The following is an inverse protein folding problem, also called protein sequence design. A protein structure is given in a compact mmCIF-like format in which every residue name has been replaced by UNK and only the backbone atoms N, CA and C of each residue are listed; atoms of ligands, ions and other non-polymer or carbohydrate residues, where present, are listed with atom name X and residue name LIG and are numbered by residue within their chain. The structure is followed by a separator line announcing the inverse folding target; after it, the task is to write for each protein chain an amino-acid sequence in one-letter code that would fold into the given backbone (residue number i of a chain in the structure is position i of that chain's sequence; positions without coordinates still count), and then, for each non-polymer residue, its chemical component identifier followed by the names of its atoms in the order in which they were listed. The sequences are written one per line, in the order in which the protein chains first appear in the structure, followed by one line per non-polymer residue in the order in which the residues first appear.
data_IF_429775423140
#
_entry.id   IF_429775423140
#
_cell.length_a   1.000
_cell.length_b   1.000
_cell.length_c   1.000
_cell.angle_alpha   90.00
_cell.angle_beta   90.00
_cell.angle_gamma   90.00
#
_symmetry.space_group_name_H-M   'P 1'
#
loop_
_entity.id
_entity.type
_entity.pdbx_description
1 polymer ?
#
# COMPACT_ATOMS: atom_id res chain seq x y z
N UNK A 1 1.27 41.22 23.69
CA UNK A 1 0.46 41.17 23.98
C UNK A 1 -0.71 41.24 23.56
N UNK A 2 -0.38 42.62 23.69
CA UNK A 2 -1.70 43.81 23.48
C UNK A 2 -2.50 43.27 21.89
N UNK A 3 -1.61 43.53 20.78
CA UNK A 3 -1.94 42.98 19.60
C UNK A 3 -2.58 41.55 19.48
N UNK A 4 -2.16 40.73 20.29
CA UNK A 4 -3.00 39.10 20.47
C UNK A 4 -4.41 38.93 20.99
N UNK A 5 -4.36 39.96 21.84
CA UNK A 5 -5.83 40.39 22.55
C UNK A 5 -6.28 40.82 21.49
N UNK A 6 -6.19 42.01 20.77
CA UNK A 6 -7.09 42.70 20.02
C UNK A 6 -7.29 41.28 18.98
N UNK A 7 -6.28 41.12 18.31
CA UNK A 7 -6.50 39.60 17.20
C UNK A 7 -7.54 38.93 17.50
N UNK A 8 -7.15 38.54 18.67
CA UNK A 8 -8.27 36.99 19.76
C UNK A 8 -9.71 37.48 19.45
N UNK A 9 -9.69 38.95 20.06
CA UNK A 9 -11.09 39.63 20.51
C UNK A 9 -11.62 39.68 18.92
N UNK A 10 -11.40 40.52 18.13
CA UNK A 10 -11.75 40.44 16.68
C UNK A 10 -12.19 38.98 15.55
N UNK A 11 -10.98 38.14 16.17
CA UNK A 11 -11.35 36.79 15.31
C UNK A 11 -12.63 36.36 16.28
N UNK A 12 -13.09 36.55 17.18
CA UNK A 12 -14.09 35.99 18.30
C UNK A 12 -15.23 36.35 17.67
N UNK A 13 -15.39 38.40 17.64
CA UNK A 13 -16.34 38.82 16.65
C UNK A 13 -16.37 38.82 15.59
N UNK A 14 -15.71 38.40 14.35
CA UNK A 14 -16.38 37.54 13.41
C UNK A 14 -16.78 36.13 13.15
N UNK A 15 -16.43 35.75 14.11
CA UNK A 15 -17.38 34.28 14.61
C UNK A 15 -18.63 34.52 15.37
N UNK A 16 -19.15 35.31 15.32
CA UNK A 16 -20.31 35.60 15.92
C UNK A 16 -20.45 35.83 17.29
N UNK A 17 -19.04 36.15 18.51
CA UNK A 17 -20.12 35.35 19.43
C UNK A 17 -19.19 37.19 20.21
N UNK A 18 -20.32 37.06 21.62
CA UNK A 18 -19.87 38.79 22.02
C UNK A 18 -19.36 38.34 22.92
N UNK A 19 -18.06 39.71 22.97
CA UNK A 19 -16.77 39.65 23.78
C UNK A 19 -17.00 40.56 24.65
N UNK A 20 -17.22 40.19 25.89
CA UNK A 20 -17.09 41.59 27.35
C UNK A 20 -16.69 41.45 27.99
N UNK A 21 -15.94 42.32 29.39
CA UNK A 21 -14.94 42.45 29.88
C UNK A 21 -13.96 41.17 30.09
N UNK A 22 -13.23 41.25 29.20
CA UNK A 22 -12.07 40.68 29.22
C UNK A 22 -11.07 41.32 30.33
N UNK A 23 -10.56 40.76 31.35
CA UNK A 23 -9.30 41.42 32.39
C UNK A 23 -8.38 41.99 32.02
N UNK A 24 -7.81 43.14 32.49
CA UNK A 24 -6.48 43.86 31.97
C UNK A 24 -5.39 42.86 32.01
N UNK A 25 -4.62 43.16 31.01
CA UNK A 25 -3.84 42.26 31.03
C UNK A 25 -2.17 43.00 32.27
N UNK A 26 -1.57 42.33 32.44
CA UNK A 26 -0.81 42.39 33.78
C UNK A 26 0.18 43.34 33.08
N UNK A 27 0.65 44.19 33.59
CA UNK A 27 1.68 45.30 33.15
C UNK A 27 2.67 44.36 33.24
N UNK A 28 3.44 44.38 31.92
CA UNK A 28 4.53 44.14 31.30
C UNK A 28 5.58 45.25 31.62
N UNK A 29 6.40 45.03 32.60
CA UNK A 29 7.75 45.98 32.29
C UNK A 29 8.15 45.84 30.68
N UNK A 30 8.44 47.14 30.30
CA UNK A 30 9.09 46.87 29.29
C UNK A 30 10.40 46.57 28.78
N UNK A 31 10.89 45.19 28.57
CA UNK A 31 12.26 44.45 28.48
C UNK A 31 12.69 45.32 27.20
N UNK A 32 13.87 46.36 27.35
CA UNK A 32 14.49 46.62 26.10
C UNK A 32 15.17 45.27 25.69
N UNK A 33 14.37 44.42 24.90
CA UNK A 33 14.66 43.04 23.78
C UNK A 33 15.47 43.47 22.92
N UNK A 34 17.32 43.67 23.08
CA UNK A 34 17.50 44.04 22.02
C UNK A 34 17.69 42.72 21.05
N UNK A 35 17.32 43.05 19.84
CA UNK A 35 17.27 41.92 18.77
C UNK A 35 18.27 41.42 18.66
N UNK A 36 17.88 39.90 19.02
CA UNK A 36 18.79 38.63 18.88
C UNK A 36 19.03 38.66 17.36
N UNK A 37 19.56 39.31 16.72
CA UNK A 37 20.10 38.93 15.48
C UNK A 37 20.86 37.04 15.18
N UNK A 38 20.29 36.79 13.89
CA UNK A 38 20.56 34.85 14.00
C UNK A 38 22.31 35.47 14.04
N UNK A 39 23.09 34.63 15.04
CA UNK A 39 24.66 34.56 14.31
C UNK A 39 25.06 33.53 14.12
N UNK A 40 24.98 33.59 13.14
CA UNK A 40 26.31 33.12 12.18
C UNK A 40 27.57 32.74 12.36
N UNK A 41 28.50 31.78 13.21
CA UNK A 41 29.81 32.22 13.27
C UNK A 41 30.34 31.08 12.69
N UNK A 42 30.98 31.75 11.37
CA UNK A 42 32.02 30.97 10.02
C UNK A 42 33.54 30.62 11.45
N UNK A 43 32.90 29.01 10.66
CA UNK A 43 34.63 28.74 11.38
C UNK A 43 35.23 28.32 9.75
N UNK A 44 36.57 28.95 10.02
CA UNK A 44 37.47 28.47 8.68
C UNK A 44 37.47 27.18 8.20
N UNK A 45 37.71 26.08 7.47
CA UNK A 45 37.75 25.00 7.30
C UNK A 45 36.90 24.32 7.78
N UNK A 46 35.56 23.91 8.35
CA UNK A 46 34.27 23.50 8.83
C UNK A 46 33.44 23.57 7.94
N UNK A 47 32.48 22.51 7.81
CA UNK A 47 31.30 22.59 7.25
C UNK A 47 30.26 23.16 8.08
N UNK A 48 29.61 23.91 7.98
CA UNK A 48 28.31 24.79 8.55
C UNK A 48 27.42 24.50 8.09
N UNK A 49 26.13 23.36 8.88
CA UNK A 49 25.24 23.17 8.54
C UNK A 49 24.11 24.05 8.88
N UNK A 50 23.19 24.46 8.12
CA UNK A 50 22.04 24.98 8.37
C UNK A 50 20.99 24.90 8.87
N UNK A 51 20.29 23.53 7.86
CA UNK A 51 19.58 22.30 7.65
C UNK A 51 19.61 21.00 8.06
N UNK A 52 19.58 20.31 9.23
CA UNK A 52 19.81 19.48 9.56
C UNK A 52 19.13 18.11 9.06
N UNK A 53 18.12 18.91 9.22
CA UNK A 53 17.04 17.11 8.39
C UNK A 53 17.32 17.28 6.66
N UNK A 54 17.87 18.09 5.78
CA UNK A 54 18.40 18.27 4.64
C UNK A 54 19.65 18.32 4.04
N UNK A 55 20.65 18.08 5.41
CA UNK A 55 22.00 18.24 5.25
C UNK A 55 22.57 19.56 4.77
N UNK A 56 21.72 20.97 4.33
CA UNK A 56 21.80 22.14 3.54
C UNK A 56 23.15 22.64 4.56
N UNK A 57 24.09 23.26 4.11
CA UNK A 57 24.84 24.04 4.59
C UNK A 57 25.26 25.45 3.77
N UNK A 58 26.22 26.58 4.90
CA UNK A 58 26.47 27.73 4.25
C UNK A 58 27.10 27.74 2.82
N UNK A 59 27.70 26.75 2.78
CA UNK A 59 28.42 26.57 1.47
C UNK A 59 27.38 26.63 0.04
N UNK A 60 26.36 25.43 0.27
CA UNK A 60 25.53 25.36 -0.40
C UNK A 60 24.42 26.88 -0.87
N UNK A 61 24.22 27.43 0.19
CA UNK A 61 23.61 28.72 0.21
C UNK A 61 24.37 29.62 -0.60
N UNK A 62 25.46 29.93 -0.43
CA UNK A 62 26.21 30.87 -0.76
C UNK A 62 26.42 30.23 -2.46
N UNK A 63 26.85 29.01 -2.64
CA UNK A 63 26.28 28.50 -4.07
C UNK A 63 25.63 29.07 -5.17
N UNK A 64 24.60 28.78 -4.45
CA UNK A 64 22.88 29.45 -4.84
C UNK A 64 22.83 30.60 -4.86
N UNK A 65 23.64 31.56 -4.35
CA UNK A 65 23.69 32.99 -4.57
C UNK A 65 24.50 33.29 -5.78
N UNK A 66 25.56 32.27 -5.70
CA UNK A 66 26.62 32.26 -6.92
C UNK A 66 25.93 32.14 -8.45
N UNK A 67 25.58 31.19 -8.16
CA UNK A 67 24.68 30.60 -9.34
C UNK A 67 23.45 31.27 -9.90
N UNK A 68 22.70 32.78 -9.02
CA UNK A 68 21.79 33.37 -9.30
C UNK A 68 20.64 33.08 -8.93
N UNK A 69 20.74 32.27 -7.87
CA UNK A 69 19.00 31.26 -7.32
C UNK A 69 19.23 32.08 -5.53
N UNK A 70 19.46 33.51 -5.62
CA UNK A 70 19.71 34.71 -4.71
C UNK A 70 18.16 34.70 -3.65
N UNK A 71 17.05 34.98 -4.73
CA UNK A 71 16.08 34.64 -3.95
C UNK A 71 15.15 33.83 -2.56
N UNK A 72 14.94 33.81 -1.84
CA UNK A 72 14.72 33.04 -0.94
C UNK A 72 14.19 30.76 -1.40
N UNK A 73 12.93 31.77 -1.98
CA UNK A 73 11.89 30.34 -2.79
C UNK A 73 13.00 29.70 -3.71
N UNK A 74 13.67 30.36 -4.21
CA UNK A 74 14.74 30.02 -5.32
C UNK A 74 15.53 29.07 -4.67
N UNK A 75 16.30 29.60 -4.01
CA UNK A 75 17.33 28.78 -3.39
C UNK A 75 16.99 27.52 -2.34
N UNK A 76 15.41 27.85 -1.71
CA UNK A 76 15.24 26.46 -1.12
C UNK A 76 15.05 25.64 -1.99
N UNK A 77 14.60 26.15 -3.34
CA UNK A 77 14.34 24.59 -4.27
C UNK A 77 15.92 24.36 -4.95
N UNK A 78 16.63 24.97 -4.62
CA UNK A 78 17.97 24.67 -5.00
C UNK A 78 18.89 23.82 -4.46
N UNK A 79 18.67 24.36 -3.00
CA UNK A 79 19.28 23.83 -1.94
C UNK A 79 18.69 22.39 -1.01
N UNK A 80 17.26 22.37 -1.11
CA UNK A 80 15.96 21.56 -0.30
C UNK A 80 16.05 22.61 1.39
N UNK A 81 16.09 23.43 1.41
CA UNK A 81 16.44 24.57 2.56
C UNK A 81 14.64 24.67 3.12
N UNK A 82 14.76 23.92 4.31
CA UNK A 82 13.29 24.53 5.10
C UNK A 82 12.30 23.44 4.23
N UNK A 83 12.62 22.43 3.42
CA UNK A 83 11.71 21.39 2.43
C UNK A 83 11.26 20.35 3.41
N UNK A 84 12.10 19.90 4.61
CA UNK A 84 11.44 18.53 5.67
C UNK A 84 10.44 19.07 6.39
N UNK A 85 10.51 17.62 7.25
CA UNK A 85 9.09 17.53 8.18
C UNK A 85 8.60 18.72 9.07
N UNK A 86 9.69 19.55 9.57
CA UNK A 86 9.65 20.80 10.41
C UNK A 86 9.42 21.87 9.46
N UNK A 87 9.22 21.90 8.17
CA UNK A 87 8.85 23.19 7.03
C UNK A 87 9.90 24.24 7.32
N UNK A 88 11.29 24.60 7.56
CA UNK A 88 11.65 25.05 7.95
C UNK A 88 11.83 25.98 9.49
N UNK A 89 10.90 25.56 10.22
CA UNK A 89 11.20 25.88 11.52
C UNK A 89 12.24 26.36 12.28
N UNK A 90 13.50 25.58 12.22
CA UNK A 90 14.05 25.48 12.77
C UNK A 90 15.95 26.11 11.82
N UNK A 91 15.45 26.21 10.99
CA UNK A 91 16.66 25.95 9.88
C UNK A 91 16.40 27.40 9.08
N UNK A 92 14.72 28.13 8.83
CA UNK A 92 14.30 28.81 7.94
C UNK A 92 15.16 30.78 8.25
N UNK A 93 15.39 30.73 9.71
CA UNK A 93 15.76 31.89 10.12
C UNK A 93 17.44 32.26 9.76
N UNK A 94 18.11 31.09 9.96
CA UNK A 94 19.32 30.65 9.61
C UNK A 94 19.91 30.85 8.42
N UNK A 95 18.84 30.36 7.83
CA UNK A 95 19.12 30.29 6.13
C UNK A 95 18.83 31.32 5.57
N UNK A 96 17.90 32.07 5.96
CA UNK A 96 17.60 33.98 5.51
C UNK A 96 18.57 34.15 5.49
N UNK A 97 19.49 34.57 6.98
CA UNK A 97 20.73 35.14 7.45
C UNK A 97 22.15 34.81 6.64
N UNK A 98 21.66 33.71 6.12
CA UNK A 98 23.38 33.08 5.24
C UNK A 98 23.02 33.92 4.02
N UNK A 99 21.65 33.90 3.19
CA UNK A 99 21.16 34.28 2.21
C UNK A 99 21.59 35.92 2.34
N UNK A 100 21.03 36.45 3.25
CA UNK A 100 21.35 37.89 3.78
C UNK A 100 22.72 38.70 3.32
N UNK A 101 23.81 38.02 4.04
CA UNK A 101 25.04 38.01 3.67
C UNK A 101 25.89 37.27 2.62
N UNK A 102 25.42 36.62 2.30
CA UNK A 102 25.99 36.09 0.64
C UNK A 102 25.08 37.30 -0.36
N UNK A 103 23.98 37.93 -0.17
CA UNK A 103 23.86 38.80 -0.84
C UNK A 103 24.12 40.10 -0.74
N UNK A 104 24.70 40.22 0.11
CA UNK A 104 25.03 42.15 0.67
C UNK A 104 24.27 43.18 0.87
N UNK A 105 22.71 41.89 1.54
CA UNK A 105 21.89 42.73 2.24
C UNK A 105 21.09 42.63 3.49
N UNK A 106 20.12 43.69 3.83
CA UNK A 106 19.62 43.05 5.26
C UNK A 106 18.73 41.85 5.11
N UNK A 107 18.29 41.44 6.02
CA UNK A 107 17.29 39.97 6.65
C UNK A 107 16.07 40.57 6.08
N UNK A 108 15.47 41.66 6.59
CA UNK A 108 14.89 42.61 6.19
C UNK A 108 13.99 42.73 4.65
N UNK A 109 14.80 42.86 3.80
CA UNK A 109 15.16 42.56 2.72
C UNK A 109 15.03 40.98 1.82
N UNK A 110 14.31 40.43 2.83
CA UNK A 110 14.14 38.91 2.80
C UNK A 110 13.01 38.51 3.02
N UNK A 111 12.15 38.17 2.16
CA UNK A 111 10.66 37.54 2.35
C UNK A 111 11.82 35.90 3.05
N UNK A 112 10.69 35.26 4.15
CA UNK A 112 10.72 34.16 4.99
C UNK A 112 10.58 33.10 3.65
N UNK A 113 11.27 31.68 3.75
CA UNK A 113 10.44 30.80 2.78
C UNK A 113 8.86 30.29 2.81
N UNK A 114 8.49 29.71 1.92
CA UNK A 114 6.75 29.38 2.45
C UNK A 114 6.69 28.44 2.46
N UNK A 115 5.93 27.65 3.47
CA UNK A 115 5.69 26.87 3.98
C UNK A 115 4.70 26.10 3.33
N UNK A 116 4.74 24.81 3.04
CA UNK A 116 3.68 23.90 2.61
C UNK A 116 2.92 22.98 3.61
N UNK A 117 1.19 22.73 3.23
CA UNK A 117 0.30 21.84 3.97
C UNK A 117 1.28 20.22 4.04
N UNK A 118 1.20 19.92 5.10
CA UNK A 118 0.89 19.36 6.28
C UNK A 118 1.96 20.48 7.32
N UNK A 119 1.62 21.76 7.65
CA UNK A 119 2.66 22.44 8.82
C UNK A 119 3.13 22.11 9.70
N UNK A 120 1.76 21.29 10.27
CA UNK A 120 2.31 20.58 11.62
C UNK A 120 1.80 19.00 11.18
N UNK A 121 2.89 17.89 11.77
CA UNK A 121 2.58 16.38 11.54
C UNK A 121 1.57 16.11 11.64
N UNK A 122 0.84 15.69 10.66
CA UNK A 122 -0.24 14.75 10.89
C UNK A 122 -0.62 13.45 11.06
N UNK A 123 -0.79 12.86 12.18
CA UNK A 123 -0.52 11.18 11.61
C UNK A 123 -1.73 10.90 11.01
N UNK A 124 -1.12 9.54 9.71
CA UNK A 124 -1.68 8.93 9.35
C UNK A 124 -3.21 8.52 9.48
N UNK A 125 -3.70 7.97 10.62
CA UNK A 125 -4.86 7.74 11.01
C UNK A 125 -5.76 8.99 10.99
N UNK A 126 -5.34 10.64 11.11
CA UNK A 126 -5.94 11.78 10.59
C UNK A 126 -6.76 11.91 9.92
N UNK A 127 -6.07 11.15 8.30
CA UNK A 127 -6.69 10.85 6.98
C UNK A 127 -7.63 9.95 6.53
N UNK A 128 -8.22 9.29 7.84
CA UNK A 128 -9.07 8.18 7.62
C UNK A 128 -10.49 9.09 8.05
N UNK A 129 -10.47 9.81 8.76
CA UNK A 129 -11.69 10.75 8.87
C UNK A 129 -12.37 10.22 10.26
N UNK A 130 -14.14 9.71 9.64
CA UNK A 130 -14.75 9.18 10.79
C UNK A 130 -14.67 7.88 10.27
N UNK A 131 -14.36 7.40 9.54
CA UNK A 131 -14.29 6.14 8.67
C UNK A 131 -13.03 5.10 9.20
N UNK A 132 -12.77 4.67 10.06
CA UNK A 132 -11.49 4.45 10.18
C UNK A 132 -11.14 2.73 10.47
N UNK A 133 -12.24 1.89 10.78
CA UNK A 133 -11.81 0.44 10.01
C UNK A 133 -12.48 -0.31 8.81
N UNK A 134 -13.64 0.04 8.30
CA UNK A 134 -13.65 -0.82 7.17
C UNK A 134 -12.60 0.26 5.76
N UNK A 135 -12.87 1.70 6.42
CA UNK A 135 -12.00 2.36 4.74
C UNK A 135 -10.41 2.54 5.10
N UNK A 136 -9.94 2.19 5.77
CA UNK A 136 -8.98 1.90 5.96
C UNK A 136 -8.29 0.51 5.36
N UNK A 137 -8.74 -0.36 5.20
CA UNK A 137 -8.75 -1.90 4.63
C UNK A 137 -9.71 -1.96 4.15
N UNK A 138 -9.48 -1.87 2.89
CA UNK A 138 -10.62 -2.30 1.90
C UNK A 138 -10.71 -3.84 1.75
N UNK A 139 -12.02 -4.07 2.53
CA UNK A 139 -12.93 -5.48 2.27
C UNK A 139 -13.37 -5.71 0.95
N UNK A 140 -12.74 -6.62 0.35
CA UNK A 140 -12.99 -7.58 -1.17
C UNK A 140 -13.87 -8.45 -0.87
N UNK A 141 -14.75 -8.49 -1.54
CA UNK A 141 -16.43 -9.57 -1.49
C UNK A 141 -16.19 -10.22 -2.98
N UNK A 142 -16.57 -11.59 -3.23
CA UNK A 142 -16.34 -12.00 -4.14
C UNK A 142 -18.06 -11.99 -4.88
N UNK A 143 -18.23 -12.50 -5.85
CA UNK A 143 -19.04 -12.38 -6.61
C UNK A 143 -20.53 -13.12 -6.08
N UNK A 144 -20.21 -14.30 -5.24
CA UNK A 144 -21.40 -15.12 -4.71
C UNK A 144 -21.30 -14.49 -3.27
N UNK A 145 -20.85 -13.45 -3.18
CA UNK A 145 -21.11 -12.77 -1.45
C UNK A 145 -22.43 -12.63 -1.06
N UNK A 146 -23.42 -12.01 -1.98
CA UNK A 146 -24.85 -11.45 -1.37
C UNK A 146 -25.48 -13.19 -1.46
N UNK A 147 -25.02 -14.38 -2.50
CA UNK A 147 -25.39 -15.75 -2.34
C UNK A 147 -25.13 -16.28 -1.03
N UNK A 148 -23.85 -16.31 -0.47
CA UNK A 148 -23.69 -16.38 1.09
C UNK A 148 -24.21 -15.91 1.58
N UNK A 149 -24.41 -14.41 1.72
CA UNK A 149 -25.23 -14.11 2.50
C UNK A 149 -26.64 -14.16 3.32
N UNK A 150 -27.23 -14.60 1.92
CA UNK A 150 -28.53 -15.20 1.95
C UNK A 150 -29.04 -16.84 2.36
N UNK A 151 -27.74 -17.33 2.24
CA UNK A 151 -27.49 -18.90 2.89
C UNK A 151 -27.42 -18.95 4.42
N UNK A 152 -27.02 -17.89 4.85
CA UNK A 152 -27.10 -17.32 6.39
C UNK A 152 -25.19 -17.92 6.86
N UNK A 153 -24.63 -17.32 5.87
CA UNK A 153 -23.24 -17.91 5.90
C UNK A 153 -22.21 -16.93 6.98
N UNK A 154 -21.14 -17.49 8.09
CA UNK A 154 -20.54 -16.79 8.57
C UNK A 154 -19.43 -16.38 7.95
N UNK A 155 -18.92 -14.92 7.83
CA UNK A 155 -17.77 -14.65 7.65
C UNK A 155 -16.31 -14.46 7.87
N UNK A 156 -15.30 -14.62 7.52
CA UNK A 156 -13.97 -14.68 7.90
C UNK A 156 -12.86 -13.99 6.98
N UNK A 157 -12.44 -12.98 7.80
CA UNK A 157 -11.28 -12.19 6.80
C UNK A 157 -10.01 -13.21 6.53
N UNK A 158 -9.34 -13.39 4.75
CA UNK A 158 -8.49 -13.93 4.53
C UNK A 158 -8.02 -13.02 3.64
N UNK A 159 -6.70 -12.26 4.09
CA UNK A 159 -6.24 -11.14 3.62
C UNK A 159 -7.64 -9.95 3.46
N UNK A 160 -7.09 -9.24 2.34
CA UNK A 160 -8.81 -8.21 2.25
C UNK A 160 -9.95 -8.79 2.02
N UNK A 161 -10.13 -10.31 1.60
CA UNK A 161 -11.22 -10.70 1.48
C UNK A 161 -12.21 -11.33 2.43
N UNK A 162 -13.38 -11.14 2.75
CA UNK A 162 -14.73 -11.72 2.90
C UNK A 162 -15.05 -13.47 2.65
N UNK A 163 -14.68 -14.41 3.33
CA UNK A 163 -14.88 -15.83 2.57
C UNK A 163 -16.10 -16.25 3.72
N UNK A 164 -16.86 -17.12 2.92
CA UNK A 164 -17.93 -17.75 3.84
C UNK A 164 -17.00 -18.86 4.79
N UNK A 165 -16.80 -19.09 6.39
CA UNK A 165 -16.57 -19.87 6.92
C UNK A 165 -17.07 -21.08 7.15
N UNK A 166 -18.55 -20.85 7.84
CA UNK A 166 -19.89 -21.93 7.52
C UNK A 166 -20.95 -21.41 7.31
N UNK A 167 -21.80 -22.13 7.61
CA UNK A 167 -23.60 -22.15 7.31
C UNK A 167 -24.52 -22.73 8.44
N UNK A 168 -24.05 -22.18 9.53
CA UNK A 168 -25.16 -22.70 10.78
C UNK A 168 -26.35 -22.92 11.05
N UNK A 169 -26.83 -23.92 11.48
CA UNK A 169 -28.02 -24.38 11.32
C UNK A 169 -29.11 -24.10 12.95
N UNK A 170 -29.93 -23.01 12.71
CA UNK A 170 -30.66 -22.91 14.27
C UNK A 170 -29.56 -22.21 14.94
N UNK A 171 -28.79 -22.95 16.12
CA UNK A 171 -28.06 -22.55 17.36
C UNK A 171 -26.88 -23.44 17.39
N UNK A 172 -26.26 -23.61 15.96
CA UNK A 172 -24.96 -24.21 15.81
C UNK A 172 -24.33 -23.24 16.18
N UNK A 173 -22.58 -23.74 16.50
CA UNK A 173 -21.51 -23.23 17.06
C UNK A 173 -20.96 -23.30 15.54
N UNK A 174 -19.80 -22.10 15.33
CA UNK A 174 -18.86 -22.32 14.18
C UNK A 174 -18.41 -23.44 13.95
N UNK A 175 -17.82 -24.31 15.46
CA UNK A 175 -17.09 -25.30 15.25
C UNK A 175 -18.02 -26.26 14.76
N UNK A 176 -19.38 -26.80 15.36
CA UNK A 176 -20.19 -27.79 15.04
C UNK A 176 -20.66 -27.41 13.95
N UNK A 177 -21.09 -26.39 13.33
CA UNK A 177 -21.39 -26.00 11.74
C UNK A 177 -20.52 -26.81 10.87
N UNK A 178 -18.88 -26.43 11.06
CA UNK A 178 -17.88 -26.80 9.97
C UNK A 178 -17.75 -28.12 10.53
N UNK A 179 -17.91 -28.55 11.32
CA UNK A 179 -17.36 -30.26 11.73
C UNK A 179 -18.92 -31.27 10.94
N UNK A 180 -20.09 -30.65 10.46
CA UNK A 180 -21.10 -31.41 10.22
C UNK A 180 -20.52 -31.15 8.33
N UNK A 181 -20.29 -29.99 7.85
CA UNK A 181 -20.03 -29.54 6.91
C UNK A 181 -19.08 -30.42 6.26
N UNK A 182 -17.97 -30.51 7.05
CA UNK A 182 -16.43 -31.22 6.79
C UNK A 182 -16.77 -33.14 6.50
N UNK A 183 -18.31 -33.57 7.63
CA UNK A 183 -18.81 -34.79 7.31
C UNK A 183 -18.96 -35.30 6.10
N UNK A 184 -20.48 -34.34 5.82
CA UNK A 184 -21.06 -34.12 4.88
C UNK A 184 -20.13 -34.34 3.27
N UNK A 185 -19.54 -33.17 3.20
CA UNK A 185 -18.63 -33.52 1.91
C UNK A 185 -17.82 -34.92 1.99
N UNK A 186 -17.09 -35.60 2.91
CA UNK A 186 -16.51 -36.32 3.22
C UNK A 186 -17.58 -37.56 2.97
N UNK A 187 -18.89 -37.87 3.38
CA UNK A 187 -20.00 -38.25 3.09
C UNK A 187 -20.67 -38.62 1.38
N UNK A 188 -20.38 -37.40 1.06
CA UNK A 188 -21.21 -37.16 -0.25
C UNK A 188 -20.46 -35.71 -0.66
N UNK A 189 -20.84 -34.65 -1.13
CA UNK A 189 -20.36 -33.91 -2.05
C UNK A 189 -20.44 -32.53 -1.32
N UNK A 190 -19.97 -31.56 -1.11
CA UNK A 190 -19.27 -30.00 -0.74
C UNK A 190 -18.79 -29.38 -1.83
N UNK A 191 -19.68 -27.72 -2.07
CA UNK A 191 -19.08 -26.78 -3.23
C UNK A 191 -18.63 -25.66 -1.97
N UNK A 192 -17.34 -25.49 -2.31
CA UNK A 192 -16.52 -24.06 -1.95
C UNK A 192 -16.44 -23.15 -2.57
N UNK A 193 -16.86 -21.51 -2.28
CA UNK A 193 -16.38 -20.27 -3.10
C UNK A 193 -14.51 -20.67 -3.03
N UNK A 194 -14.04 -20.53 -3.89
CA UNK A 194 -12.54 -20.22 -3.82
C UNK A 194 -12.52 -19.40 -4.77
N UNK A 195 -12.81 -18.36 -5.12
CA UNK A 195 -12.72 -17.04 -5.82
C UNK A 195 -11.80 -16.15 -5.33
N UNK A 196 -11.50 -16.35 -4.06
CA UNK A 196 -10.32 -15.49 -3.59
C UNK A 196 -8.86 -15.43 -3.86
N UNK A 197 -8.39 -17.20 -4.48
CA UNK A 197 -7.60 -17.85 -4.58
C UNK A 197 -6.92 -16.70 -5.37
N UNK A 198 -5.85 -16.16 -5.46
CA UNK A 198 -5.18 -15.61 -6.95
C UNK A 198 -5.09 -16.45 -7.83
N UNK A 199 -5.27 -15.56 -8.92
CA UNK A 199 -5.32 -16.50 -10.60
C UNK A 199 -4.32 -15.14 -10.86
N UNK A 200 -3.81 -15.67 -11.74
CA UNK A 200 -2.57 -14.91 -12.66
C UNK A 200 -2.16 -15.43 -14.07
N UNK A 201 -2.42 -14.96 -14.61
CA UNK A 201 -1.94 -15.61 -16.50
C UNK A 201 -0.31 -15.25 -16.68
N UNK A 202 0.09 -15.89 -17.34
CA UNK A 202 1.31 -16.27 -17.18
C UNK A 202 1.54 -16.47 -18.91
N UNK A 203 1.99 -15.11 -19.92
CA UNK A 203 1.56 -15.71 -21.76
C UNK A 203 3.26 -16.04 -22.10
N UNK A 204 3.41 -15.77 -23.35
CA UNK A 204 4.44 -15.66 -23.91
C UNK A 204 5.32 -17.12 -23.76
N UNK A 205 6.23 -17.11 -25.27
CA UNK A 205 6.99 -17.94 -25.84
C UNK A 205 7.73 -18.57 -24.37
N UNK A 206 8.17 -17.56 -23.47
CA UNK A 206 9.32 -17.91 -22.48
C UNK A 206 8.03 -17.84 -21.00
N UNK A 207 7.03 -18.37 -21.33
CA UNK A 207 6.40 -18.40 -19.71
C UNK A 207 6.87 -20.29 -19.23
N UNK A 208 7.65 -21.14 -19.84
CA UNK A 208 7.49 -22.35 -19.27
C UNK A 208 9.10 -21.86 -18.86
N UNK A 209 9.85 -21.37 -18.83
CA UNK A 209 11.23 -20.66 -18.37
C UNK A 209 10.93 -19.90 -17.15
N UNK A 210 10.37 -19.15 -17.45
CA UNK A 210 9.90 -18.04 -16.03
C UNK A 210 9.63 -19.41 -14.94
N UNK A 211 8.11 -20.07 -15.15
CA UNK A 211 7.75 -21.35 -14.12
C UNK A 211 8.87 -21.81 -13.73
N UNK A 212 9.62 -22.52 -14.41
CA UNK A 212 10.93 -23.43 -14.15
C UNK A 212 11.93 -22.35 -13.61
N UNK A 213 11.74 -21.42 -13.30
CA UNK A 213 12.91 -20.79 -12.33
C UNK A 213 12.62 -20.29 -11.16
N UNK A 214 10.95 -19.70 -11.33
CA UNK A 214 10.51 -19.72 -9.28
C UNK A 214 9.70 -20.59 -8.84
N UNK A 215 9.63 -22.12 -9.66
CA UNK A 215 8.73 -22.80 -8.91
C UNK A 215 10.13 -24.09 -8.92
N UNK A 216 10.33 -24.68 -7.64
CA UNK A 216 10.83 -25.88 -7.21
C UNK A 216 10.61 -26.72 -8.07
N UNK A 217 9.57 -27.50 -9.00
CA UNK A 217 8.64 -28.30 -9.68
C UNK A 217 8.83 -27.79 -11.16
N UNK A 218 8.76 -28.93 -12.05
CA UNK A 218 9.65 -28.91 -13.47
C UNK A 218 7.96 -28.71 -14.06
N UNK A 219 8.21 -27.41 -15.19
CA UNK A 219 7.11 -27.08 -16.06
C UNK A 219 7.35 -27.48 -17.03
N UNK A 220 8.73 -27.76 -17.66
CA UNK A 220 9.36 -27.80 -19.31
C UNK A 220 8.37 -28.67 -19.95
N UNK A 221 8.32 -30.27 -19.32
CA UNK A 221 7.00 -31.16 -19.55
C UNK A 221 5.71 -31.32 -19.48
N UNK A 222 5.32 -30.01 -18.92
CA UNK A 222 3.92 -30.02 -18.59
C UNK A 222 3.30 -30.10 -19.73
N UNK A 223 1.80 -31.10 -20.31
CA UNK A 223 1.50 -31.11 -21.35
C UNK A 223 0.40 -30.13 -21.07
N UNK A 224 -0.21 -29.66 -21.99
CA UNK A 224 -1.08 -28.76 -22.28
C UNK A 224 -2.23 -30.01 -22.16
N UNK A 225 -3.59 -28.83 -21.45
CA UNK A 225 -4.69 -29.88 -20.86
C UNK A 225 -3.94 -30.18 -19.54
N UNK A 226 -3.17 -30.20 -19.12
CA UNK A 226 -2.74 -30.34 -17.38
C UNK A 226 -2.50 -29.45 -16.58
N UNK A 227 -2.67 -29.44 -15.52
CA UNK A 227 -2.07 -28.89 -14.37
C UNK A 227 -1.05 -29.80 -13.35
N UNK A 228 -0.50 -29.07 -12.64
CA UNK A 228 0.71 -29.55 -12.00
C UNK A 228 0.82 -28.28 -10.66
N UNK A 229 0.72 -29.35 -9.20
CA UNK A 229 0.41 -28.21 -7.91
C UNK A 229 2.11 -28.12 -7.64
N UNK A 230 2.62 -26.86 -7.63
CA UNK A 230 3.80 -26.18 -7.49
C UNK A 230 4.18 -25.51 -6.01
N UNK A 231 5.28 -25.04 -5.90
CA UNK A 231 5.84 -24.95 -4.41
C UNK A 231 6.77 -23.64 -4.84
N UNK A 232 6.67 -22.78 -4.54
CA UNK A 232 7.49 -21.63 -4.86
C UNK A 232 8.35 -21.26 -3.47
N UNK A 233 9.84 -21.08 -3.48
CA UNK A 233 11.00 -20.65 -2.62
C UNK A 233 11.15 -19.25 -2.47
N UNK A 234 11.59 -19.09 -1.45
CA UNK A 234 12.21 -17.27 -1.16
C UNK A 234 14.14 -17.61 -1.04
N UNK A 235 14.97 -16.98 -1.40
CA UNK A 235 16.06 -16.93 -1.73
C UNK A 235 16.53 -18.31 -0.57
N UNK A 236 15.84 -17.58 0.73
CA UNK A 236 16.80 -18.34 1.79
C UNK A 236 15.65 -19.51 1.96
N UNK A 237 15.07 -20.29 1.14
CA UNK A 237 14.93 -21.81 1.00
C UNK A 237 13.21 -21.86 1.87
N UNK A 238 13.08 -21.34 2.19
CA UNK A 238 11.56 -21.03 3.11
C UNK A 238 10.49 -21.00 1.86
N UNK A 239 9.19 -21.69 2.31
CA UNK A 239 8.08 -21.67 1.37
C UNK A 239 7.58 -19.78 1.14
N UNK A 240 7.89 -19.86 -0.02
CA UNK A 240 7.07 -18.12 -0.50
C UNK A 240 5.45 -18.25 -1.02
N UNK A 241 4.52 -19.39 -1.45
CA UNK A 241 3.67 -19.20 -2.02
C UNK A 241 3.48 -20.79 -2.33
N UNK A 242 2.06 -21.33 -2.37
CA UNK A 242 1.90 -22.78 -3.04
C UNK A 242 0.99 -22.80 -4.19
N UNK A 243 0.29 -23.27 -4.98
CA UNK A 243 -0.50 -23.35 -6.03
C UNK A 243 -0.54 -24.65 -7.11
N UNK A 244 -1.54 -24.64 -7.99
CA UNK A 244 -1.64 -25.75 -9.38
C UNK A 244 -1.51 -23.95 -9.94
N UNK A 245 -0.99 -24.91 -11.36
CA UNK A 245 -0.85 -24.20 -12.77
C UNK A 245 -0.97 -24.78 -14.00
N UNK A 246 -2.05 -24.51 -14.60
CA UNK A 246 -2.59 -25.07 -15.30
C UNK A 246 -2.14 -24.97 -16.76
N UNK A 247 -1.81 -25.71 -17.78
CA UNK A 247 -1.31 -25.50 -18.89
C UNK A 247 -2.35 -25.49 -19.91
N UNK A 248 -2.95 -24.46 -20.38
CA UNK A 248 -3.59 -23.79 -21.31
C UNK A 248 -3.19 -24.30 -22.63
N UNK A 249 -2.56 -23.66 -22.66
CA UNK A 249 -1.59 -23.63 -24.44
C UNK A 249 0.05 -23.80 -24.17
N UNK A 250 0.50 -24.12 -25.29
CA UNK A 250 2.08 -24.32 -24.89
C UNK A 250 2.74 -23.19 -24.68
N UNK A 251 2.29 -21.51 -24.31
CA UNK A 251 2.68 -20.37 -24.40
C UNK A 251 2.03 -19.80 -23.22
N UNK A 252 0.71 -20.27 -22.71
CA UNK A 252 -0.19 -20.07 -21.63
C UNK A 252 -1.03 -20.50 -20.81
N UNK A 253 -0.08 -19.89 -19.57
CA UNK A 253 -0.54 -20.94 -18.07
C UNK A 253 -1.38 -20.31 -17.19
N UNK A 254 -2.11 -20.52 -16.44
CA UNK A 254 -3.05 -19.89 -15.54
C UNK A 254 -2.51 -20.44 -14.37
N UNK A 255 -2.13 -19.93 -13.51
CA UNK A 255 -1.76 -20.28 -12.32
C UNK A 255 -2.23 -19.57 -10.86
N UNK A 256 -2.98 -20.55 -9.90
CA UNK A 256 -3.37 -19.81 -8.93
C UNK A 256 -2.14 -20.00 -8.05
N UNK A 257 -2.71 -19.14 -6.41
CA UNK A 257 -1.58 -18.52 -5.14
C UNK A 257 -2.65 -18.67 -4.23
N UNK A 258 -2.21 -18.82 -2.94
CA UNK A 258 -3.19 -18.33 -1.49
C UNK A 258 -3.81 -17.34 -1.64
N UNK A 259 -4.62 -16.85 -1.36
CA UNK A 259 -5.34 -15.58 -1.34
C UNK A 259 -4.58 -14.40 -0.54
N UNK A 260 -4.21 -14.86 0.29
CA UNK A 260 -3.15 -13.57 1.20
C UNK A 260 -1.81 -13.04 0.26
N UNK A 261 -1.51 -14.27 -0.35
CA UNK A 261 -0.16 -13.58 -1.03
C UNK A 261 -0.45 -13.07 -2.90
N UNK A 262 -1.91 -13.24 -3.16
CA UNK A 262 -1.36 -13.10 -4.70
C UNK A 262 -1.19 -11.78 -5.10
N UNK A 263 -1.00 -10.89 -4.18
CA UNK A 263 -0.48 -9.42 -4.87
C UNK A 263 0.98 -9.65 -4.60
N UNK A 264 1.44 -10.13 -3.58
CA UNK A 264 2.93 -10.18 -3.79
C UNK A 264 3.69 -11.56 -4.05
N UNK A 265 3.20 -12.32 -4.80
CA UNK A 265 3.63 -13.58 -5.83
C UNK A 265 3.66 -12.78 -7.52
N UNK A 266 2.53 -11.65 -8.10
CA UNK A 266 2.61 -10.83 -8.91
C UNK A 266 3.78 -9.96 -8.52
N UNK A 267 3.85 -9.44 -7.83
CA UNK A 267 4.90 -8.37 -7.45
C UNK A 267 6.74 -8.93 -7.73
N UNK A 268 6.82 -10.36 -6.97
CA UNK A 268 7.90 -10.93 -6.96
C UNK A 268 7.66 -11.68 -8.73
N UNK A 269 7.18 -12.06 -9.06
CA UNK A 269 7.20 -12.22 -10.43
C UNK A 269 7.67 -10.96 -11.62
N UNK A 270 6.94 -10.01 -11.05
CA UNK A 270 7.47 -9.07 -12.32
C UNK A 270 8.61 -8.07 -12.04
N UNK A 271 9.14 -8.46 -10.65
CA UNK A 271 10.41 -7.82 -10.14
C UNK A 271 11.81 -8.77 -10.85
N UNK A 272 10.96 -10.28 -10.51
CA UNK A 272 12.14 -11.12 -11.07
C UNK A 272 12.18 -10.82 -12.64
N UNK A 273 11.00 -10.56 -13.29
CA UNK A 273 11.43 -10.16 -14.27
C UNK A 273 11.85 -9.36 -15.26
N UNK A 274 11.65 -8.31 -14.40
CA UNK A 274 11.92 -6.68 -14.54
C UNK A 274 13.81 -6.88 -14.34
N UNK A 275 13.96 -7.21 -13.13
CA UNK A 275 15.59 -7.37 -12.85
C UNK A 275 16.35 -8.25 -13.08
N UNK A 276 15.84 -9.85 -12.71
CA UNK A 276 17.07 -10.60 -12.69
C UNK A 276 16.45 -11.48 -14.27
N UNK A 277 15.72 -11.40 -14.98
CA UNK A 277 15.52 -12.31 -16.17
C UNK A 277 14.65 -10.82 -17.11
N UNK A 278 15.52 -9.79 -17.55
CA UNK A 278 14.53 -9.03 -18.55
C UNK A 278 14.66 -9.58 -20.03
N UNK A 279 15.22 -10.38 -20.37
CA UNK A 279 15.44 -10.91 -21.56
C UNK A 279 14.35 -12.26 -21.98
N UNK A 280 13.49 -12.32 -20.67
CA UNK A 280 12.70 -13.44 -21.09
C UNK A 280 11.38 -12.49 -21.85
N UNK A 281 10.57 -12.84 -22.77
CA UNK A 281 9.38 -12.66 -23.60
C UNK A 281 7.98 -13.27 -23.18
N UNK A 282 8.05 -12.67 -22.12
CA UNK A 282 6.27 -13.27 -21.21
C UNK A 282 5.68 -12.05 -20.54
N UNK A 283 4.31 -12.00 -20.94
CA UNK A 283 3.77 -11.24 -20.06
C UNK A 283 3.13 -12.09 -18.73
N UNK A 284 2.72 -11.35 -17.51
CA UNK A 284 2.79 -11.66 -16.08
C UNK A 284 1.11 -10.77 -16.22
N UNK A 285 0.14 -11.26 -16.36
CA UNK A 285 -0.97 -10.29 -15.59
C UNK A 285 -1.99 -11.16 -14.43
N UNK A 286 -2.56 -10.18 -13.75
CA UNK A 286 -3.64 -10.27 -12.56
C UNK A 286 -4.84 -11.33 -13.33
N UNK A 287 -5.01 -11.88 -13.01
CA UNK A 287 -6.68 -12.54 -13.42
C UNK A 287 -7.74 -12.97 -11.87
N UNK A 288 -7.24 -12.29 -10.78
CA UNK A 288 -7.83 -13.13 -10.12
C UNK A 288 -9.46 -12.23 -9.94
N UNK A 289 -10.01 -11.13 -10.12
CA UNK A 289 -11.26 -10.96 -10.09
C UNK A 289 -11.86 -11.03 -11.92
N UNK A 290 -11.36 -11.52 -12.59
CA UNK A 290 -11.80 -12.11 -13.98
C UNK A 290 -12.66 -13.54 -13.51
N UNK A 291 -12.00 -14.53 -12.87
CA UNK A 291 -12.59 -15.68 -12.44
C UNK A 291 -13.39 -16.01 -11.15
N UNK A 292 -14.66 -16.14 -11.54
CA UNK A 292 -15.70 -17.25 -10.30
C UNK A 292 -14.61 -18.37 -9.94
N UNK A 293 -14.45 -18.88 -9.19
CA UNK A 293 -13.65 -20.38 -8.97
C UNK A 293 -14.59 -20.85 -7.54
N UNK A 294 -14.98 -21.99 -8.01
CA UNK A 294 -15.37 -23.42 -7.05
C UNK A 294 -14.94 -24.28 -6.96
N UNK A 295 -14.19 -25.07 -5.87
CA UNK A 295 -13.82 -26.35 -5.53
C UNK A 295 -15.25 -27.11 -5.65
N UNK A 296 -15.07 -28.04 -5.96
CA UNK A 296 -16.73 -28.96 -5.74
C UNK A 296 -15.49 -30.24 -5.42
N UNK A 297 -16.10 -31.13 -4.25
CA UNK A 297 -15.38 -32.16 -3.76
C UNK A 297 -16.31 -33.29 -2.90
N UNK A 298 -15.67 -34.51 -2.67
CA UNK A 298 -16.41 -35.33 -2.25
C UNK A 298 -16.54 -36.15 -3.40
N UNK A 299 -16.67 -37.95 -2.74
CA UNK A 299 -17.15 -38.87 -3.22
C UNK A 299 -18.63 -38.62 -5.10
N UNK A 300 -19.07 -37.62 -4.69
CA UNK A 300 -20.34 -37.37 -5.15
C UNK A 300 -20.39 -36.45 -6.13
N UNK A 301 -18.75 -35.54 -6.28
CA UNK A 301 -18.63 -34.43 -6.63
C UNK A 301 -18.96 -34.66 -8.29
N UNK A 302 -18.62 -35.82 -9.10
CA UNK A 302 -19.01 -35.91 -10.59
C UNK A 302 -20.14 -35.75 -10.78
N UNK A 303 -21.07 -36.12 -10.01
CA UNK A 303 -22.45 -36.31 -10.26
C UNK A 303 -23.86 -35.15 -10.37
N UNK A 304 -22.86 -33.72 -9.56
CA UNK A 304 -23.42 -32.78 -9.33
C UNK A 304 -22.64 -32.23 -10.28
N UNK A 305 -21.63 -32.71 -11.08
CA UNK A 305 -20.72 -31.65 -12.05
C UNK A 305 -21.72 -31.94 -13.51
N UNK A 306 -21.88 -33.21 -13.63
CA UNK A 306 -22.80 -33.58 -14.63
C UNK A 306 -23.89 -33.13 -14.98
N UNK A 307 -24.97 -32.46 -13.67
CA UNK A 307 -25.88 -31.90 -13.66
C UNK A 307 -25.82 -30.50 -14.35
N UNK A 308 -24.79 -29.98 -13.88
CA UNK A 308 -24.77 -28.71 -14.26
C UNK A 308 -23.56 -27.80 -15.58
N UNK A 309 -23.22 -29.35 -16.28
CA UNK A 309 -22.62 -28.64 -17.24
C UNK A 309 -23.53 -29.58 -18.22
N UNK A 310 -24.20 -28.58 -19.46
CA UNK A 310 -24.23 -28.85 -20.27
C UNK A 310 -23.64 -29.45 -22.08
N UNK A 311 -23.86 -30.50 -21.99
CA UNK A 311 -22.97 -31.42 -23.02
C UNK A 311 -20.95 -31.73 -22.78
N UNK A 312 -20.86 -31.43 -21.81
CA UNK A 312 -19.80 -31.58 -21.64
C UNK A 312 -19.32 -33.34 -20.67
N UNK A 313 -18.59 -33.74 -21.22
CA UNK A 313 -18.09 -35.35 -20.33
C UNK A 313 -16.95 -34.83 -18.86
N UNK A 314 -17.88 -35.25 -18.42
CA UNK A 314 -16.81 -35.01 -16.83
C UNK A 314 -16.48 -36.66 -16.60
N UNK A 315 -16.46 -37.31 -17.35
CA UNK A 315 -16.06 -38.68 -17.16
C UNK A 315 -14.79 -38.90 -16.72
N UNK A 316 -13.81 -40.11 -16.02
CA UNK A 316 -12.62 -40.39 -15.82
C UNK A 316 -11.81 -40.07 -16.81
N UNK A 317 -11.81 -40.86 -18.06
CA UNK A 317 -11.21 -40.49 -19.08
C UNK A 317 -10.93 -38.98 -20.02
N UNK A 318 -12.44 -38.58 -19.99
CA UNK A 318 -12.18 -37.28 -20.21
C UNK A 318 -11.55 -36.35 -19.00
N UNK A 319 -11.93 -36.04 -17.99
CA UNK A 319 -11.09 -35.11 -17.10
C UNK A 319 -10.71 -36.04 -16.22
N UNK A 320 -8.97 -36.32 -16.20
CA UNK A 320 -8.19 -37.31 -15.64
C UNK A 320 -7.74 -36.74 -14.46
N UNK A 321 -6.76 -37.24 -13.30
CA UNK A 321 -6.66 -36.53 -12.32
C UNK A 321 -5.58 -35.28 -13.23
N UNK A 322 -5.34 -33.89 -12.56
CA UNK A 322 -4.72 -32.79 -13.03
C UNK A 322 -5.23 -32.78 -14.50
N UNK A 323 -6.27 -33.09 -14.77
CA UNK A 323 -6.73 -32.81 -15.61
C UNK A 323 -7.04 -31.19 -16.17
N UNK A 324 -7.41 -30.55 -17.11
CA UNK A 324 -7.96 -29.18 -17.34
C UNK A 324 -8.65 -28.90 -18.89
#
# INVERSE_FOLDING_TARGET
LEDGRRAGIDAARAAGFQVSDLPALPAVAAREEAPSAPRHVPRDGATAFVDFQNDVTVADLRLAVQEGYGRTEHAKRYTTLGMATDQGKTAGLNGLAVLAEARGCGMDELAPTTFRPPYTPVAIGAFAGHERETDYQPIRRTAMHRAHQRLGAIFGETGHWLRPRCYPRGDESLMKAAAREAIAVRASVGVCDVSTLGKIEIRGPDARTLLNRVYVNAWSKLAVGKARYGLMLREDGIAFDDGTTSCLADDHFLMTTTTANAARVLEHLEFLHQTAWPELDVSVCSATEQWCAMALAGPRARDVLELVLDGADVSNAALPFMGV
#
